data_IF_758905059026
#
_entry.id   IF_758905059026
#
_cell.length_a   1.000
_cell.length_b   1.000
_cell.length_c   1.000
_cell.angle_alpha   90.00
_cell.angle_beta   90.00
_cell.angle_gamma   90.00
#
_symmetry.space_group_name_H-M   'P 1'
#
loop_
_entity.id
_entity.type
_entity.pdbx_description
1 polymer ?
#
# COMPACT_ATOMS: atom_id res chain seq x y z
N UNK A 1 -4.59 -31.07 -14.71
CA UNK A 1 -4.42 -29.77 -15.37
C UNK A 1 -3.51 -28.83 -14.48
N UNK A 2 -2.21 -28.44 -15.46
CA UNK A 2 -0.83 -27.45 -14.73
C UNK A 2 -1.40 -26.37 -14.56
N UNK A 3 -1.76 -25.32 -13.57
CA UNK A 3 -2.54 -24.29 -13.27
C UNK A 3 -1.76 -23.18 -14.32
N UNK A 4 -2.00 -22.14 -14.92
CA UNK A 4 -2.00 -20.89 -16.01
C UNK A 4 -0.99 -20.08 -14.99
N UNK A 5 -1.64 -19.98 -13.80
CA UNK A 5 -1.61 -18.90 -12.68
C UNK A 5 -0.18 -19.28 -12.08
N UNK A 6 0.63 -20.54 -11.61
CA UNK A 6 1.93 -20.46 -11.43
C UNK A 6 3.05 -19.81 -11.86
N UNK A 7 2.64 -19.36 -13.47
CA UNK A 7 3.76 -18.55 -13.89
C UNK A 7 3.95 -17.15 -13.83
N UNK A 8 2.71 -16.53 -13.36
CA UNK A 8 2.25 -15.33 -13.23
C UNK A 8 2.47 -15.11 -11.75
N UNK A 9 2.24 -15.62 -10.82
CA UNK A 9 2.56 -15.64 -9.15
C UNK A 9 4.13 -15.67 -9.05
N UNK A 10 5.02 -17.14 -9.92
CA UNK A 10 6.33 -16.85 -10.19
C UNK A 10 6.82 -15.47 -10.63
N UNK A 11 6.14 -14.78 -11.59
CA UNK A 11 6.99 -13.76 -11.92
C UNK A 11 6.72 -12.27 -11.05
N UNK A 12 5.23 -12.49 -10.74
CA UNK A 12 5.77 -11.37 -9.74
C UNK A 12 6.05 -11.31 -8.28
N UNK A 13 6.93 -12.62 -7.95
CA UNK A 13 7.18 -12.81 -6.81
C UNK A 13 8.77 -12.65 -6.79
N UNK A 14 9.45 -13.13 -8.48
CA UNK A 14 10.64 -12.68 -8.86
C UNK A 14 10.66 -11.06 -8.97
N UNK A 15 9.90 -10.21 -10.03
CA UNK A 15 9.94 -8.77 -9.78
C UNK A 15 9.86 -7.88 -8.45
N UNK A 16 8.81 -8.04 -7.44
CA UNK A 16 8.97 -8.01 -6.22
C UNK A 16 9.99 -8.48 -5.35
N UNK A 17 10.72 -9.35 -5.31
CA UNK A 17 12.20 -10.15 -4.85
C UNK A 17 13.19 -8.88 -4.83
N UNK A 18 12.98 -8.36 -6.63
CA UNK A 18 13.57 -7.63 -7.39
C UNK A 18 14.02 -6.11 -6.63
N UNK A 19 12.65 -5.86 -6.32
CA UNK A 19 12.26 -4.49 -6.01
C UNK A 19 12.72 -4.27 -4.42
N UNK A 20 12.56 -5.17 -3.89
CA UNK A 20 13.10 -5.00 -2.32
C UNK A 20 14.49 -5.15 -2.34
N UNK A 21 15.55 -6.15 -3.15
CA UNK A 21 16.55 -6.37 -3.12
C UNK A 21 17.56 -4.92 -4.10
N UNK A 22 17.09 -3.82 -4.78
CA UNK A 22 17.31 -3.15 -5.17
C UNK A 22 16.92 -1.76 -4.65
N UNK A 23 16.31 -1.61 -3.57
CA UNK A 23 15.78 -0.81 -2.84
C UNK A 23 14.77 0.14 -3.47
N UNK A 24 14.03 -0.26 -4.38
CA UNK A 24 13.01 0.60 -4.85
C UNK A 24 11.87 0.49 -4.38
N UNK A 25 11.72 -0.81 -3.38
CA UNK A 25 10.06 -1.00 -2.58
C UNK A 25 10.60 0.46 -1.76
N UNK A 26 11.19 0.17 -0.77
CA UNK A 26 11.74 1.60 0.05
C UNK A 26 11.03 2.56 -0.12
N UNK A 27 12.09 2.79 -1.32
CA UNK A 27 12.10 4.70 -2.24
C UNK A 27 10.54 4.49 -2.82
N UNK A 28 9.94 4.01 -2.90
CA UNK A 28 8.48 3.94 -3.66
C UNK A 28 7.49 3.74 -1.97
N UNK A 29 7.71 3.54 -1.20
CA UNK A 29 7.21 3.34 0.10
C UNK A 29 7.00 4.37 1.12
N UNK A 30 8.03 5.21 0.93
CA UNK A 30 8.83 6.38 1.14
C UNK A 30 7.96 7.62 0.77
N UNK A 31 7.97 7.47 -1.00
CA UNK A 31 7.44 8.29 -1.14
C UNK A 31 5.72 8.43 -1.14
N UNK A 32 5.20 7.04 -1.03
CA UNK A 32 3.71 7.37 -0.38
C UNK A 32 3.45 7.71 0.70
N UNK A 33 4.32 7.24 1.94
CA UNK A 33 4.23 8.10 2.97
C UNK A 33 4.10 9.40 2.91
N UNK A 34 4.79 10.05 2.43
CA UNK A 34 5.07 11.73 2.18
C UNK A 34 4.34 11.81 1.92
N UNK A 35 3.66 12.00 0.51
CA UNK A 35 2.32 12.17 -0.44
C UNK A 35 1.22 11.98 0.93
N UNK A 36 1.03 10.79 1.26
CA UNK A 36 -0.60 10.77 2.43
C UNK A 36 0.00 11.53 4.37
N UNK A 37 1.30 12.04 3.93
CA UNK A 37 1.16 13.19 5.04
C UNK A 37 1.19 14.50 4.80
N UNK A 38 1.48 14.46 3.55
CA UNK A 38 1.57 16.08 2.81
C UNK A 38 0.03 16.25 2.67
N UNK A 39 -0.83 15.18 2.16
CA UNK A 39 -2.36 15.14 1.79
C UNK A 39 -2.95 15.01 3.26
N UNK A 40 -2.57 15.26 4.38
CA UNK A 40 -3.22 15.14 5.57
C UNK A 40 -3.96 13.71 5.72
N UNK A 41 -4.08 13.24 5.41
CA UNK A 41 -4.38 11.73 5.09
C UNK A 41 -3.76 11.02 6.59
N UNK A 42 -2.72 10.78 6.87
CA UNK A 42 -2.59 10.70 7.85
C UNK A 42 -2.86 10.56 9.21
N UNK A 43 -2.92 12.06 9.49
CA UNK A 43 -3.57 12.99 10.40
C UNK A 43 -5.69 12.61 10.77
N UNK A 44 -5.96 12.65 9.70
CA UNK A 44 -7.38 11.91 9.20
C UNK A 44 -7.38 10.47 9.57
N UNK A 45 -6.44 9.66 9.55
CA UNK A 45 -6.78 7.94 9.60
C UNK A 45 -6.25 8.06 11.03
N UNK A 46 -5.88 9.36 11.53
CA UNK A 46 -4.66 8.79 13.73
C UNK A 46 -6.29 9.37 13.87
N UNK A 47 -6.84 10.18 13.22
CA UNK A 47 -8.13 10.78 14.19
C UNK A 47 -9.08 9.88 14.03
N UNK A 48 -9.63 9.49 13.18
CA UNK A 48 -11.09 8.22 12.96
C UNK A 48 -10.70 7.18 13.64
N UNK A 49 -8.87 6.48 13.73
CA UNK A 49 -8.68 5.74 14.53
C UNK A 49 -8.73 5.62 15.78
N UNK A 50 -8.65 6.84 16.70
CA UNK A 50 -8.95 7.36 17.82
C UNK A 50 -10.14 7.66 18.48
N UNK A 51 -10.99 8.03 17.18
CA UNK A 51 -12.82 7.77 17.48
C UNK A 51 -13.38 6.60 17.67
N UNK A 52 -12.38 5.61 16.62
CA UNK A 52 -13.54 4.46 16.49
C UNK A 52 -12.75 3.79 17.91
N UNK A 53 -11.65 3.95 18.12
CA UNK A 53 -10.68 3.56 19.75
C UNK A 53 -11.45 3.97 20.97
N UNK A 54 -12.22 4.92 20.88
CA UNK A 54 -13.40 5.39 22.01
C UNK A 54 -14.44 4.99 21.81
N UNK A 55 -15.21 4.38 20.62
CA UNK A 55 -16.34 3.48 20.97
C UNK A 55 -16.36 2.13 21.06
N UNK A 56 -15.55 2.38 20.62
CA UNK A 56 -15.41 0.19 20.66
C UNK A 56 -14.79 0.07 22.50
N UNK A 57 -15.97 -0.31 23.27
CA UNK A 57 -15.33 -0.83 24.50
C UNK A 57 -14.72 -2.42 24.68
N UNK A 58 -13.53 -2.11 24.55
CA UNK A 58 -11.90 -3.08 24.95
C UNK A 58 -12.16 -3.82 23.93
N UNK A 59 -12.12 -3.35 22.48
CA UNK A 59 -11.93 -4.28 21.08
C UNK A 59 -10.10 -4.35 21.14
N UNK A 60 -9.85 -5.58 21.11
CA UNK A 60 -8.40 -5.76 20.29
C UNK A 60 -7.74 -4.78 19.39
N UNK A 61 -6.80 -4.46 19.32
CA UNK A 61 -5.82 -3.83 18.40
C UNK A 61 -6.02 -4.40 17.04
N UNK A 62 -5.69 -5.59 16.82
CA UNK A 62 -5.73 -6.88 15.59
C UNK A 62 -7.16 -6.11 15.37
N UNK A 63 -8.65 -6.15 15.86
CA UNK A 63 -9.92 -6.17 15.29
C UNK A 63 -10.17 -4.64 14.58
N UNK A 64 -9.89 -4.11 15.93
CA UNK A 64 -9.93 -2.60 15.73
C UNK A 64 -9.01 -2.20 14.24
N UNK A 65 -7.59 -2.57 14.14
CA UNK A 65 -7.36 -2.79 12.75
C UNK A 65 -7.82 -3.29 11.51
N UNK A 66 -8.53 -4.15 11.66
CA UNK A 66 -9.33 -5.19 10.65
C UNK A 66 -10.85 -4.04 10.37
N UNK A 67 -11.16 -3.61 10.69
CA UNK A 67 -11.99 -2.68 10.72
C UNK A 67 -12.16 -1.45 10.30
N UNK A 68 -10.97 -0.59 10.42
CA UNK A 68 -10.23 0.50 10.13
C UNK A 68 -9.37 0.41 8.56
N UNK A 69 -9.12 -0.83 8.25
CA UNK A 69 -8.37 -0.92 7.10
C UNK A 69 -9.13 -0.63 5.87
N UNK A 70 -10.20 -1.19 5.95
CA UNK A 70 -10.86 -0.84 4.23
C UNK A 70 -11.22 0.85 4.24
N UNK A 71 -11.29 1.45 5.45
CA UNK A 71 -12.04 2.32 5.56
C UNK A 71 -10.96 3.65 5.24
N UNK A 72 -9.71 3.24 5.90
CA UNK A 72 -8.54 3.86 5.22
C UNK A 72 -8.30 3.95 4.01
N UNK A 73 -8.40 2.56 3.66
CA UNK A 73 -7.68 2.29 1.87
C UNK A 73 -8.55 3.15 1.19
N UNK A 74 -9.88 3.34 1.05
CA UNK A 74 -10.69 3.65 0.48
C UNK A 74 -10.66 5.38 0.58
N UNK A 75 -10.46 6.34 1.89
CA UNK A 75 -10.08 7.49 1.96
C UNK A 75 -8.45 8.14 0.94
N UNK A 76 -7.87 6.75 0.98
CA UNK A 76 -6.53 7.64 -0.10
C UNK A 76 -7.05 8.55 -1.40
N UNK A 77 -6.14 9.76 -0.95
CA UNK A 77 -6.78 10.67 -1.87
C UNK A 77 -6.35 10.23 -3.19
N UNK A 78 -7.33 10.26 -4.59
CA UNK A 78 -7.11 9.52 -5.75
C UNK A 78 -6.18 10.15 -6.66
N UNK A 79 -5.70 11.46 -6.35
CA UNK A 79 -4.27 11.77 -7.10
C UNK A 79 -2.56 11.43 -6.29
N UNK A 80 -2.75 10.97 -4.67
CA UNK A 80 -1.79 10.16 -4.41
C UNK A 80 -1.74 8.71 -4.56
N UNK A 81 -2.67 8.03 -5.14
CA UNK A 81 -2.97 6.56 -5.72
C UNK A 81 -2.27 6.47 -6.84
N UNK A 82 -2.66 7.75 -7.89
CA UNK A 82 -2.62 7.92 -9.47
C UNK A 82 -1.05 8.42 -9.65
N UNK A 83 -0.48 8.84 -8.06
CA UNK A 83 1.19 9.45 -8.64
C UNK A 83 1.97 7.77 -8.35
N UNK A 84 1.95 7.08 -6.91
CA UNK A 84 2.30 6.24 -6.83
C UNK A 84 2.35 4.76 -7.87
N UNK A 85 1.15 4.71 -8.50
CA UNK A 85 0.83 3.82 -9.40
C UNK A 85 1.62 4.05 -10.82
N UNK A 86 1.73 5.21 -10.70
CA UNK A 86 2.68 5.97 -12.27
C UNK A 86 4.60 5.46 -11.84
N UNK A 87 4.58 6.09 -10.71
CA UNK A 87 5.96 5.36 -10.44
C UNK A 87 5.97 3.91 -10.14
N UNK A 88 5.19 2.98 -9.97
CA UNK A 88 5.20 1.65 -9.99
C UNK A 88 5.04 0.79 -11.49
N UNK A 89 4.04 1.92 -12.23
CA UNK A 89 4.32 0.82 -13.32
C UNK A 89 5.78 1.59 -14.51
N UNK A 90 6.17 2.60 -14.42
CA UNK A 90 7.50 3.03 -14.42
C UNK A 90 8.25 2.13 -14.41
N UNK A 91 9.19 1.68 -12.97
CA UNK A 91 9.67 0.64 -12.62
C UNK A 91 9.53 -0.64 -12.96
N UNK A 92 8.14 -1.11 -13.50
CA UNK A 92 7.85 -2.54 -14.00
C UNK A 92 7.99 -2.78 -15.41
N UNK A 93 7.91 -1.29 -15.90
CA UNK A 93 8.09 -1.04 -17.79
C UNK A 93 9.89 -1.06 -17.70
N UNK A 94 10.67 -0.13 -16.65
CA UNK A 94 12.33 -0.72 -16.92
C UNK A 94 12.16 -1.93 -16.64
N UNK A 95 11.75 -2.76 -15.71
CA UNK A 95 12.13 -4.48 -15.67
C UNK A 95 11.55 -5.61 -16.63
N UNK A 96 10.86 -4.67 -17.76
CA UNK A 96 10.38 -6.13 -18.80
C UNK A 96 11.01 -5.42 -20.13
N UNK A 97 11.94 -3.84 -20.07
CA UNK A 97 13.05 -3.72 -21.46
C UNK A 97 14.25 -4.38 -21.16
N UNK A 98 14.76 -5.64 -20.07
CA UNK A 98 16.19 -5.61 -19.89
C UNK A 98 16.10 -7.45 -20.13
#
# INVERSE_FOLDING_TARGET
MPRKDAGKDALYAAISRRMIESGEWERISDLLLKRLNEAGWVDQVHHESKETARRADSTPVRQLLEQLKPHAESTVPPAVRQEVLAVIRQYLDSQIER
#
